data_IF_599929630455
#
_entry.id   IF_599929630455
#
_cell.length_a   1.000
_cell.length_b   1.000
_cell.length_c   1.000
_cell.angle_alpha   90.00
_cell.angle_beta   90.00
_cell.angle_gamma   90.00
#
_symmetry.space_group_name_H-M   'P 1'
#
loop_
_entity.id
_entity.type
_entity.pdbx_description
1 polymer ?
#
# COMPACT_ATOMS: atom_id res chain seq x y z
N UNK A 1 -17.53 47.99 -15.35
CA UNK A 1 -16.52 46.88 -16.67
C UNK A 1 -15.63 46.45 -15.48
N UNK A 2 -14.92 47.61 -14.30
CA UNK A 2 -14.08 46.87 -12.97
C UNK A 2 -14.55 45.90 -12.29
N UNK A 3 -15.67 45.50 -11.87
CA UNK A 3 -16.41 44.68 -11.12
C UNK A 3 -16.55 43.59 -11.92
N UNK A 4 -17.36 43.69 -13.25
CA UNK A 4 -17.45 41.87 -13.62
C UNK A 4 -16.02 41.75 -14.20
N UNK A 5 -14.71 42.67 -14.69
CA UNK A 5 -13.84 41.51 -14.29
C UNK A 5 -13.13 40.98 -13.34
N UNK A 6 -13.40 41.43 -12.03
CA UNK A 6 -13.17 40.66 -11.03
C UNK A 6 -14.13 39.69 -10.65
N UNK A 7 -15.46 39.45 -10.93
CA UNK A 7 -16.15 38.32 -10.87
C UNK A 7 -15.84 37.22 -11.51
N UNK A 8 -15.57 37.35 -13.17
CA UNK A 8 -14.79 36.60 -14.00
C UNK A 8 -13.88 35.74 -13.39
N UNK A 9 -12.28 36.67 -12.93
CA UNK A 9 -11.25 36.27 -12.81
C UNK A 9 -11.53 35.06 -11.53
N UNK A 10 -12.51 35.24 -10.81
CA UNK A 10 -12.77 35.08 -9.42
C UNK A 10 -13.18 33.36 -9.85
N UNK A 11 -14.37 33.49 -11.14
CA UNK A 11 -14.86 32.02 -10.99
C UNK A 11 -13.97 31.03 -12.30
N UNK A 12 -12.91 32.03 -12.60
CA UNK A 12 -11.83 31.11 -13.40
C UNK A 12 -10.75 30.93 -12.32
N UNK A 13 -10.33 31.55 -11.24
CA UNK A 13 -9.61 30.63 -10.34
C UNK A 13 -10.30 29.54 -9.27
N UNK A 14 -11.83 29.41 -9.36
CA UNK A 14 -12.48 28.48 -8.81
C UNK A 14 -12.51 27.36 -9.46
N UNK A 15 -12.46 27.42 -10.77
CA UNK A 15 -12.63 26.48 -11.76
C UNK A 15 -11.07 25.50 -12.30
N UNK A 16 -9.60 26.55 -11.83
CA UNK A 16 -8.91 26.14 -12.28
C UNK A 16 -8.00 25.28 -10.69
N UNK A 17 -8.69 25.88 -9.64
CA UNK A 17 -8.47 25.16 -8.03
C UNK A 17 -9.19 23.66 -8.08
N UNK A 18 -10.57 23.62 -8.58
CA UNK A 18 -11.17 22.45 -8.60
C UNK A 18 -10.49 21.60 -9.84
N UNK A 19 -10.09 21.52 -11.17
CA UNK A 19 -9.38 20.96 -11.99
C UNK A 19 -7.75 20.58 -11.39
N UNK A 20 -7.22 21.14 -10.24
CA UNK A 20 -6.12 21.06 -9.79
C UNK A 20 -6.70 19.48 -8.51
N UNK A 21 -8.07 19.99 -7.39
CA UNK A 21 -8.11 18.53 -6.76
C UNK A 21 -8.33 17.95 -7.43
N UNK A 22 -9.21 18.01 -8.69
CA UNK A 22 -9.55 16.67 -9.24
C UNK A 22 -8.38 15.97 -9.73
N UNK A 23 -8.22 16.74 -10.55
CA UNK A 23 -6.50 15.42 -10.48
C UNK A 23 -5.74 15.49 -9.93
N UNK A 24 -5.47 15.93 -8.38
CA UNK A 24 -4.72 15.45 -7.39
C UNK A 24 -5.69 14.05 -6.72
N UNK A 25 -7.23 13.77 -6.96
CA UNK A 25 -7.79 12.69 -6.71
C UNK A 25 -7.45 11.73 -7.43
N UNK A 26 -7.57 12.04 -9.02
CA UNK A 26 -7.49 10.96 -9.77
C UNK A 26 -5.90 10.18 -10.13
N UNK A 27 -4.96 11.00 -10.09
CA UNK A 27 -3.33 10.64 -9.81
C UNK A 27 -3.43 9.71 -9.01
N UNK A 28 -3.80 9.64 -7.56
CA UNK A 28 -3.70 9.09 -6.43
C UNK A 28 -4.60 7.05 -6.81
N UNK A 29 -5.32 7.33 -7.62
CA UNK A 29 -6.23 5.85 -8.33
C UNK A 29 -5.41 5.25 -9.45
N UNK A 30 -4.53 5.87 -9.71
CA UNK A 30 -3.48 5.51 -11.09
C UNK A 30 -2.20 4.88 -10.83
N UNK A 31 -1.49 5.24 -9.79
CA UNK A 31 0.18 4.95 -9.69
C UNK A 31 0.12 2.96 -9.03
N UNK A 32 0.44 2.44 -10.29
CA UNK A 32 -0.09 1.07 -10.35
C UNK A 32 0.98 0.62 -9.02
N UNK A 33 0.67 -0.25 -8.25
CA UNK A 33 1.21 -1.22 -6.73
C UNK A 33 2.77 -1.43 -7.22
N UNK A 34 3.90 -1.14 -6.20
CA UNK A 34 4.98 -1.81 -6.62
C UNK A 34 5.33 -3.03 -6.78
N UNK A 35 4.63 -4.12 -6.26
CA UNK A 35 4.64 -5.22 -5.95
C UNK A 35 2.95 -5.53 -5.90
N UNK A 36 2.46 -6.70 -6.14
CA UNK A 36 1.51 -7.59 -6.09
C UNK A 36 1.81 -9.03 -5.45
N UNK A 37 1.44 -9.24 -4.29
CA UNK A 37 1.45 -10.88 -3.62
C UNK A 37 -0.04 -10.75 -3.24
N UNK A 38 -0.42 -12.69 -3.21
CA UNK A 38 -1.24 -13.45 -2.80
C UNK A 38 -1.13 -14.15 -2.27
N UNK A 39 -2.22 -14.43 -0.77
CA UNK A 39 -2.30 -15.63 -0.04
C UNK A 39 -3.41 -15.69 0.15
N UNK A 40 -3.00 -17.39 -0.16
CA UNK A 40 -4.33 -18.44 -0.11
C UNK A 40 -4.57 -18.43 1.68
N UNK A 41 -5.94 -17.38 1.78
CA UNK A 41 -6.51 -17.45 2.75
C UNK A 41 -8.02 -16.18 2.88
N UNK A 42 -8.39 -15.79 3.68
CA UNK A 42 -9.09 -15.10 4.00
C UNK A 42 -7.88 -13.77 4.71
N UNK A 43 -8.80 -12.51 4.78
CA UNK A 43 -7.93 -11.58 5.18
C UNK A 43 -7.76 -11.60 6.31
N UNK A 44 -8.43 -11.82 7.02
CA UNK A 44 -8.16 -11.89 8.43
C UNK A 44 -7.48 -12.47 9.23
N UNK A 45 -7.23 -13.73 8.33
CA UNK A 45 -6.55 -14.79 8.93
C UNK A 45 -4.67 -14.07 8.37
N UNK A 46 -4.32 -13.71 7.25
CA UNK A 46 -3.50 -12.88 6.66
C UNK A 46 -3.09 -11.61 7.80
N UNK A 47 -4.12 -10.55 8.72
CA UNK A 47 -4.02 -9.75 9.29
C UNK A 47 -3.62 -9.97 10.78
N UNK A 48 -4.15 -11.42 10.90
CA UNK A 48 -4.01 -12.04 12.47
C UNK A 48 -2.23 -12.89 12.36
N UNK A 49 -1.94 -13.11 11.81
CA UNK A 49 -0.50 -13.53 11.03
C UNK A 49 0.15 -12.36 11.91
N UNK A 50 0.04 -11.30 11.03
CA UNK A 50 0.68 -9.92 10.40
C UNK A 50 0.87 -9.66 12.03
N UNK A 51 -0.42 -9.06 12.68
CA UNK A 51 -0.38 -8.68 14.13
C UNK A 51 0.68 -9.60 14.91
N UNK A 52 0.49 -11.06 14.87
CA UNK A 52 1.24 -12.22 15.87
C UNK A 52 2.79 -11.82 15.72
N UNK A 53 3.25 -11.86 14.15
CA UNK A 53 4.50 -11.84 13.90
C UNK A 53 5.20 -10.22 14.69
N UNK A 54 4.23 -9.56 14.03
CA UNK A 54 5.15 -8.03 14.10
C UNK A 54 4.84 -7.79 16.31
N UNK A 55 3.74 -8.73 16.92
CA UNK A 55 3.82 -8.34 18.38
C UNK A 55 5.13 -9.28 19.24
N UNK A 56 5.71 -10.62 18.28
CA UNK A 56 6.81 -11.11 18.44
C UNK A 56 8.16 -10.47 18.33
N UNK A 57 8.83 -9.44 17.56
CA UNK A 57 9.57 -8.74 17.46
C UNK A 57 9.63 -7.22 17.18
N UNK A 58 10.08 -6.51 18.74
CA UNK A 58 10.50 -5.05 18.82
C UNK A 58 10.91 -4.30 17.84
N UNK A 59 11.26 -5.08 16.64
CA UNK A 59 11.67 -4.61 15.83
C UNK A 59 10.67 -4.31 14.83
N UNK A 60 9.77 -4.11 14.86
CA UNK A 60 8.20 -4.70 14.05
C UNK A 60 7.00 -3.68 14.06
N UNK A 61 6.74 -2.68 13.59
CA UNK A 61 5.50 -1.98 14.09
C UNK A 61 4.74 -2.08 12.89
N UNK A 62 3.31 -2.73 13.15
CA UNK A 62 2.26 -2.87 12.62
C UNK A 62 1.09 -2.45 12.42
N UNK A 63 0.57 -1.62 11.78
CA UNK A 63 -0.64 -0.65 12.06
C UNK A 63 -1.48 -0.47 11.02
N UNK A 64 -2.97 -1.11 11.47
CA UNK A 64 -4.16 -0.70 10.57
C UNK A 64 -4.10 0.83 10.27
N UNK A 65 -3.93 1.45 9.02
CA UNK A 65 -4.01 3.09 8.99
C UNK A 65 -5.58 3.35 8.69
N UNK A 66 -6.17 2.50 7.36
CA UNK A 66 -7.86 2.90 7.23
C UNK A 66 -8.18 1.47 6.76
N UNK A 67 -9.77 1.65 6.80
CA UNK A 67 -10.76 0.31 6.28
C UNK A 67 -11.63 0.86 5.20
N UNK A 68 -11.48 1.08 3.45
CA UNK A 68 -12.42 1.20 2.60
C UNK A 68 -13.31 0.00 2.48
N UNK A 69 -14.30 0.71 1.45
CA UNK A 69 -14.76 -0.33 0.68
C UNK A 69 -16.62 -0.26 1.77
N UNK A 70 -16.96 -1.73 1.47
CA UNK A 70 -18.14 -2.46 2.18
C UNK A 70 -18.07 -3.92 1.58
N UNK A 71 -19.74 -4.29 2.09
CA UNK A 71 -19.73 -6.16 1.85
C UNK A 71 -20.12 -6.14 0.77
N UNK A 72 -20.31 -4.96 -0.45
CA UNK A 72 -20.91 -5.20 -1.69
C UNK A 72 -19.93 -5.46 -2.93
N UNK A 73 -18.54 -4.59 -2.70
CA UNK A 73 -17.43 -4.65 -3.41
C UNK A 73 -16.25 -4.89 -2.83
N UNK A 74 -16.05 -5.40 -1.70
CA UNK A 74 -15.48 -5.86 -0.84
C UNK A 74 -14.52 -4.75 0.23
N UNK A 75 -13.75 -5.18 1.09
CA UNK A 75 -13.25 -4.28 2.08
C UNK A 75 -11.36 -4.11 1.45
N UNK A 76 -11.24 -2.76 1.26
CA UNK A 76 -9.67 -2.57 1.18
C UNK A 76 -9.19 -2.23 2.37
N UNK A 77 -8.45 -3.01 2.92
CA UNK A 77 -8.06 -2.64 4.44
C UNK A 77 -6.29 -2.11 3.70
N UNK A 78 -5.71 -0.87 4.16
CA UNK A 78 -4.49 -0.33 4.28
C UNK A 78 -3.51 -0.50 5.52
N UNK A 79 -2.18 -0.34 5.31
CA UNK A 79 -1.49 -0.87 6.54
C UNK A 79 -0.59 -0.35 6.13
N UNK A 80 0.00 0.09 7.58
CA UNK A 80 1.92 0.44 7.90
C UNK A 80 2.41 -0.76 8.06
N UNK A 81 3.25 -1.07 7.58
CA UNK A 81 4.71 -2.11 8.07
C UNK A 81 5.43 -1.39 8.68
N UNK A 82 6.40 -1.05 9.45
CA UNK A 82 7.54 -0.79 10.00
C UNK A 82 8.46 -1.43 10.67
N UNK A 83 9.75 -1.11 9.64
CA UNK A 83 10.47 -2.67 10.04
C UNK A 83 11.92 -0.97 10.55
N UNK A 84 11.98 -1.72 11.79
CA UNK A 84 13.42 -0.97 12.45
C UNK A 84 14.54 -1.96 12.26
N UNK A 85 15.97 -1.57 11.95
CA UNK A 85 17.00 -1.70 12.58
C UNK A 85 18.33 -0.87 12.75
N UNK A 86 19.15 -1.59 13.28
CA UNK A 86 19.99 -0.19 13.48
C UNK A 86 20.32 1.04 12.57
N UNK A 87 20.82 0.79 11.38
CA UNK A 87 20.63 1.60 10.22
C UNK A 87 19.79 2.29 9.36
N UNK A 88 18.37 2.05 9.33
CA UNK A 88 17.64 2.20 8.68
C UNK A 88 16.00 1.91 9.56
N UNK A 89 15.21 3.02 9.02
CA UNK A 89 13.73 2.56 9.56
C UNK A 89 12.60 2.80 8.14
N UNK A 90 12.46 1.29 7.81
CA UNK A 90 11.50 1.52 6.64
C UNK A 90 10.32 1.04 6.59
N UNK A 91 9.97 1.88 6.29
CA UNK A 91 8.06 1.64 6.22
C UNK A 91 7.78 1.16 5.10
N UNK A 92 6.73 0.23 5.04
CA UNK A 92 5.84 -0.21 3.95
C UNK A 92 4.49 0.01 3.83
N UNK A 93 3.78 0.49 3.08
CA UNK A 93 2.40 0.67 2.95
C UNK A 93 1.95 -0.27 2.13
N UNK A 94 1.29 -0.95 2.80
CA UNK A 94 0.11 -2.24 2.13
C UNK A 94 -1.01 -1.96 1.72
N UNK A 95 -2.13 -2.59 0.93
CA UNK A 95 -3.21 -2.46 0.82
C UNK A 95 -3.71 -4.26 0.61
N UNK A 96 -4.60 -4.64 1.57
CA UNK A 96 -4.95 -5.92 1.05
C UNK A 96 -6.88 -5.53 0.68
N UNK A 97 -6.96 -6.77 0.40
CA UNK A 97 -8.39 -6.73 -0.08
C UNK A 97 -8.85 -8.76 -0.67
N UNK A 98 -10.16 -8.91 -0.17
CA UNK A 98 -10.34 -10.22 -0.69
C UNK A 98 -10.29 -10.47 -2.48
N UNK A 99 -9.97 -11.05 -3.06
CA UNK A 99 -10.60 -11.45 -3.99
C UNK A 99 -10.73 -13.34 -4.08
N UNK A 100 -12.11 -13.06 -4.82
CA UNK A 100 -13.12 -14.44 -4.47
C UNK A 100 -12.63 -14.49 -6.17
N UNK A 101 -12.05 -16.15 -6.86
CA UNK A 101 -11.96 -16.21 -7.56
C UNK A 101 -11.87 -17.71 -7.92
N UNK A 102 -13.34 -18.19 -9.00
CA UNK A 102 -13.85 -19.30 -8.65
C UNK A 102 -14.21 -20.03 -7.14
N UNK A 103 -14.36 -19.49 -6.33
CA UNK A 103 -14.95 -20.30 -4.88
C UNK A 103 -13.15 -20.60 -4.10
N UNK A 104 -12.31 -20.19 -4.03
CA UNK A 104 -11.09 -20.25 -3.62
C UNK A 104 -10.46 -18.38 -3.30
N UNK A 105 -11.13 -18.43 -1.79
CA UNK A 105 -10.93 -17.41 -0.59
C UNK A 105 -9.33 -17.32 -1.12
N UNK A 106 -8.89 -15.83 -1.61
CA UNK A 106 -7.52 -15.66 -1.42
C UNK A 106 -7.60 -14.39 -1.20
N UNK A 107 -6.53 -13.75 -0.72
CA UNK A 107 -6.05 -12.34 -0.14
C UNK A 107 -5.36 -11.59 -0.92
N UNK A 108 -5.64 -10.56 -1.89
CA UNK A 108 -4.54 -10.25 -2.31
C UNK A 108 -3.88 -8.78 -1.75
N UNK A 109 -2.93 -8.87 -1.69
CA UNK A 109 -1.43 -7.83 -0.86
C UNK A 109 -0.84 -6.94 -1.69
N UNK A 110 -0.79 -6.06 -2.28
CA UNK A 110 -0.72 -4.88 -2.90
C UNK A 110 0.38 -4.41 -1.94
N UNK A 111 1.97 -4.36 -2.30
CA UNK A 111 2.68 -2.74 -1.72
C UNK A 111 2.60 -1.90 -2.67
N UNK A 112 1.78 -0.71 -2.45
CA UNK A 112 1.69 0.39 -2.33
C UNK A 112 2.81 1.39 -2.49
N UNK A 113 3.74 1.74 -1.06
CA UNK A 113 4.77 2.82 -1.29
C UNK A 113 6.05 1.93 -0.46
N UNK A 114 6.95 2.59 -0.26
CA UNK A 114 8.35 1.98 0.45
C UNK A 114 8.97 2.79 0.80
N UNK A 115 9.17 3.33 2.22
CA UNK A 115 10.14 4.72 2.39
C UNK A 115 10.96 4.54 3.33
N UNK A 116 12.56 4.89 3.43
CA UNK A 116 13.31 4.89 4.74
C UNK A 116 12.64 5.96 5.28
N UNK A 117 12.46 6.27 6.37
CA UNK A 117 11.94 7.12 7.75
C UNK A 117 13.42 7.67 7.80
N UNK A 118 14.46 7.33 7.57
CA UNK A 118 15.89 7.88 8.12
C UNK A 118 16.52 8.67 7.00
N UNK A 119 15.66 7.97 5.73
CA UNK A 119 16.62 8.81 4.17
C UNK A 119 15.23 9.16 3.77
N UNK A 120 14.86 10.26 3.50
CA UNK A 120 13.76 11.17 3.01
C UNK A 120 13.83 10.74 1.07
N UNK A 121 15.44 10.76 0.76
CA UNK A 121 15.36 10.00 -0.82
C UNK A 121 15.00 9.18 -1.30
N UNK A 122 15.26 8.20 -0.26
CA UNK A 122 15.12 6.77 -0.63
C UNK A 122 14.08 6.54 -0.39
N UNK A 123 12.95 5.39 -1.55
CA UNK A 123 11.73 4.96 -1.53
C UNK A 123 10.84 5.43 -2.05
N UNK A 124 9.33 5.83 -2.37
CA UNK A 124 8.54 6.16 -3.24
C UNK A 124 6.90 5.53 -3.42
N UNK A 125 6.36 5.62 -4.47
CA UNK A 125 5.19 4.85 -4.66
C UNK A 125 5.46 3.70 -5.88
N UNK A 126 6.68 3.75 -6.32
CA UNK A 126 6.65 3.25 -7.89
C UNK A 126 7.98 2.35 -7.79
N UNK A 127 8.04 1.52 -7.99
CA UNK A 127 9.31 0.55 -8.56
C UNK A 127 10.71 1.15 -8.93
N UNK A 128 10.34 2.13 -9.78
CA UNK A 128 11.73 3.18 -10.24
C UNK A 128 12.15 3.89 -9.28
N UNK A 129 11.40 4.46 -8.35
CA UNK A 129 12.05 5.25 -6.79
C UNK A 129 13.35 4.95 -6.38
N UNK A 130 14.26 5.59 -6.18
CA UNK A 130 15.39 5.29 -5.72
C UNK A 130 15.79 4.05 -4.03
N UNK A 131 16.15 3.21 -4.51
CA UNK A 131 16.61 2.21 -3.40
C UNK A 131 15.34 1.16 -3.55
N UNK A 132 14.26 1.66 -4.05
CA UNK A 132 12.45 0.94 -3.96
C UNK A 132 12.78 -0.58 -4.08
N UNK A 133 14.05 -0.93 -5.72
CA UNK A 133 14.10 -2.53 -5.65
C UNK A 133 15.14 -3.20 -4.96
N UNK A 134 15.72 -2.68 -4.04
CA UNK A 134 16.27 -3.18 -3.29
C UNK A 134 15.57 -3.86 -2.06
N UNK A 135 15.01 -2.23 -1.47
CA UNK A 135 14.37 -2.96 -0.29
C UNK A 135 12.93 -3.89 -0.59
N UNK A 136 12.38 -3.85 -1.54
CA UNK A 136 11.56 -4.79 -1.91
C UNK A 136 11.83 -6.29 -2.16
N UNK A 137 12.88 -6.34 -2.66
CA UNK A 137 13.94 -7.84 -2.15
C UNK A 137 14.46 -8.07 -0.44
N UNK A 138 14.73 -6.80 0.09
CA UNK A 138 14.82 -7.31 1.63
C UNK A 138 13.74 -7.74 2.38
N UNK A 139 12.53 -7.20 2.08
CA UNK A 139 11.32 -7.20 2.19
C UNK A 139 10.66 -8.87 1.97
N UNK A 140 11.08 -9.00 1.01
CA UNK A 140 10.68 -10.75 0.01
C UNK A 140 11.34 -11.57 0.94
N UNK A 141 12.73 -11.51 1.28
CA UNK A 141 13.77 -12.16 1.48
C UNK A 141 13.98 -12.35 3.05
N UNK A 142 13.34 -11.33 3.78
CA UNK A 142 13.85 -10.79 4.88
C UNK A 142 12.47 -11.13 5.53
N UNK A 143 11.75 -10.22 5.69
CA UNK A 143 9.74 -10.00 6.66
C UNK A 143 8.75 -11.45 6.09
N UNK A 144 8.98 -11.17 4.72
CA UNK A 144 7.69 -12.65 4.14
C UNK A 144 8.42 -14.14 4.88
N UNK A 145 9.44 -14.15 4.12
CA UNK A 145 10.02 -15.70 4.69
C UNK A 145 9.93 -15.90 6.31
N UNK A 146 10.13 -14.77 7.33
CA UNK A 146 10.29 -15.29 8.52
C UNK A 146 8.32 -15.48 8.57
N UNK A 147 7.74 -14.26 8.31
CA UNK A 147 6.26 -14.15 8.55
C UNK A 147 5.62 -15.81 8.05
N UNK A 148 6.60 -16.25 7.00
CA UNK A 148 5.79 -17.77 6.44
C UNK A 148 5.97 -18.44 7.55
N UNK A 149 7.61 -18.61 8.13
CA UNK A 149 8.34 -19.75 8.72
C UNK A 149 7.71 -19.76 10.67
N UNK A 150 7.55 -18.68 10.95
CA UNK A 150 6.69 -18.46 12.24
C UNK A 150 5.75 -18.22 12.71
N UNK A 151 4.45 -18.18 11.30
CA UNK A 151 3.09 -17.63 11.33
C UNK A 151 2.34 -18.73 10.69
N UNK A 152 3.06 -19.52 9.49
CA UNK A 152 2.33 -20.52 8.14
C UNK A 152 1.84 -19.42 7.44
N UNK A 153 2.13 -17.86 7.64
CA UNK A 153 1.32 -16.89 6.43
C UNK A 153 2.83 -17.21 5.13
N UNK A 154 2.11 -18.07 3.95
CA UNK A 154 2.61 -18.15 3.06
C UNK A 154 2.05 -17.09 1.84
N UNK A 155 2.80 -16.02 1.69
CA UNK A 155 2.52 -14.73 0.83
C UNK A 155 3.50 -15.28 -0.49
N UNK A 156 3.09 -15.23 -1.86
CA UNK A 156 3.45 -15.55 -2.94
C UNK A 156 3.36 -14.52 -4.12
N UNK A 157 4.49 -13.89 -4.89
CA UNK A 157 3.98 -13.22 -6.33
C UNK A 157 2.87 -13.42 -7.07
N UNK A 158 1.95 -12.24 -7.06
CA UNK A 158 0.35 -12.64 -8.11
C UNK A 158 1.16 -12.43 -9.33
N UNK A 159 1.17 -13.08 -9.99
CA UNK A 159 0.86 -13.78 -11.58
C UNK A 159 -0.29 -13.45 -11.91
N UNK A 160 -0.62 -12.66 -13.12
CA UNK A 160 -1.54 -12.48 -13.84
C UNK A 160 -1.34 -13.06 -14.82
N UNK A 161 -2.71 -14.32 -14.73
CA UNK A 161 -2.53 -14.89 -16.13
C UNK A 161 -3.43 -14.77 -17.13
N UNK A 162 -3.83 -13.37 -17.13
CA UNK A 162 -4.35 -12.85 -18.57
C UNK A 162 -3.49 -11.72 -18.68
N UNK A 163 -2.38 -12.48 -20.01
CA UNK A 163 -2.25 -12.00 -21.03
C UNK A 163 -1.83 -12.96 -22.14
#
# INVERSE_FOLDING_TARGET
>A
MRRVIIVILGLALMGFIGTCIYFVAGVSSTIPPIKKYVFFGNVNSFLLGMQKYAAADSEILFKITDTTGNKQNGYGIYMNLEIRNSNSDIEYNLKCGEKDNEGIRSTIVKLIGIHDKNNYKLGGYGIEGIGVRQMVSDFETGFLVKLKEKEGIAVKPYIDNHR
#
